data_IF_830483314129
#
_entry.id   IF_830483314129
#
_cell.length_a   1.000
_cell.length_b   1.000
_cell.length_c   1.000
_cell.angle_alpha   90.00
_cell.angle_beta   90.00
_cell.angle_gamma   90.00
#
_symmetry.space_group_name_H-M   'P 1'
#
loop_
_entity.id
_entity.type
_entity.pdbx_description
1 polymer ?
#
# COMPACT_ATOMS: atom_id res chain seq x y z
N UNK A 1 -62.40 31.60 32.29
CA UNK A 1 -62.66 30.83 30.69
C UNK A 1 -62.27 31.28 29.33
N UNK A 2 -61.29 30.78 29.06
CA UNK A 2 -61.09 30.43 27.39
C UNK A 2 -60.27 31.98 26.48
N UNK A 3 -59.66 32.26 25.75
CA UNK A 3 -58.61 31.01 25.40
C UNK A 3 -57.24 31.64 24.64
N UNK A 4 -56.38 30.57 24.59
CA UNK A 4 -55.34 30.23 24.33
C UNK A 4 -55.16 31.45 22.49
N UNK A 5 -53.55 32.31 22.51
CA UNK A 5 -53.37 32.52 20.84
C UNK A 5 -51.65 32.45 21.11
N UNK A 6 -51.34 31.65 20.97
CA UNK A 6 -49.56 31.34 20.80
C UNK A 6 -49.58 31.20 19.26
N UNK A 7 -49.31 32.53 18.70
CA UNK A 7 -49.01 33.06 17.22
C UNK A 7 -47.82 33.02 17.22
N UNK A 8 -47.26 31.52 16.27
CA UNK A 8 -46.02 31.62 15.22
C UNK A 8 -45.09 32.02 15.64
N UNK A 9 -43.73 31.35 15.77
CA UNK A 9 -42.96 31.38 14.95
C UNK A 9 -41.81 30.40 14.97
N UNK A 10 -42.21 29.38 13.92
CA UNK A 10 -41.22 28.03 13.74
C UNK A 10 -40.14 28.85 12.71
N UNK A 11 -39.30 29.28 13.37
CA UNK A 11 -38.12 29.11 12.26
C UNK A 11 -37.59 28.12 11.72
N UNK A 12 -38.13 27.62 10.69
CA UNK A 12 -37.07 26.49 9.58
C UNK A 12 -36.29 27.54 9.18
N UNK A 13 -35.02 27.25 9.87
CA UNK A 13 -34.09 27.18 9.60
C UNK A 13 -33.70 26.36 8.61
N UNK A 14 -33.89 25.72 7.42
CA UNK A 14 -33.52 24.95 6.50
C UNK A 14 -32.06 25.39 6.40
N UNK A 15 -30.82 24.41 7.32
CA UNK A 15 -29.66 24.88 6.49
C UNK A 15 -29.69 23.60 5.53
N UNK A 16 -29.47 24.31 4.45
CA UNK A 16 -29.02 23.58 2.97
C UNK A 16 -27.85 23.46 3.22
N UNK A 17 -27.40 22.72 3.84
CA UNK A 17 -25.96 22.14 3.70
C UNK A 17 -25.77 21.49 2.03
N UNK A 18 -25.12 22.21 1.94
CA UNK A 18 -24.59 22.25 -0.01
C UNK A 18 -24.10 20.85 0.01
N UNK A 19 -25.05 19.56 -0.81
CA UNK A 19 -24.70 18.38 -0.81
C UNK A 19 -23.18 18.23 -1.66
N UNK A 20 -22.54 17.42 -0.69
CA UNK A 20 -21.22 16.53 -0.77
C UNK A 20 -20.64 16.66 -2.20
N UNK A 21 -20.58 17.18 -3.51
CA UNK A 21 -20.18 16.81 -4.70
C UNK A 21 -19.26 15.96 -4.87
N UNK A 22 -20.02 14.85 -5.44
CA UNK A 22 -19.01 13.35 -5.57
C UNK A 22 -18.04 13.74 -6.69
N UNK A 23 -16.88 13.71 -6.76
CA UNK A 23 -15.53 14.37 -6.98
C UNK A 23 -14.86 13.09 -7.84
N UNK A 24 -15.09 13.10 -9.14
CA UNK A 24 -15.01 11.56 -10.09
C UNK A 24 -13.53 10.89 -9.74
N UNK A 25 -13.53 10.06 -9.45
CA UNK A 25 -12.55 8.63 -9.33
C UNK A 25 -11.38 9.14 -9.97
N UNK A 26 -11.16 9.11 -11.04
CA UNK A 26 -9.66 9.62 -12.09
C UNK A 26 -9.13 10.91 -11.58
N UNK A 27 -10.02 11.93 -10.87
CA UNK A 27 -9.50 13.33 -10.14
C UNK A 27 -9.16 12.43 -8.67
N UNK A 28 -9.66 11.97 -7.85
CA UNK A 28 -9.27 11.67 -7.10
C UNK A 28 -7.91 10.95 -7.19
N UNK A 29 -8.14 9.87 -7.75
CA UNK A 29 -6.57 9.11 -8.15
C UNK A 29 -5.32 9.58 -8.16
N UNK A 30 -5.77 11.09 -9.52
CA UNK A 30 -4.45 11.49 -9.72
C UNK A 30 -4.23 12.84 -8.51
N UNK A 31 -5.27 12.97 -7.41
CA UNK A 31 -4.76 14.06 -6.02
C UNK A 31 -4.04 13.08 -5.41
N UNK A 32 -4.30 11.94 -5.76
CA UNK A 32 -3.24 11.11 -4.20
C UNK A 32 -2.18 10.63 -5.10
N UNK A 33 -1.98 10.22 -5.97
CA UNK A 33 -0.26 9.85 -6.87
C UNK A 33 0.07 11.27 -6.76
N UNK A 34 -0.07 12.38 -7.06
CA UNK A 34 0.57 13.69 -6.64
C UNK A 34 0.96 14.02 -5.39
N UNK A 35 -0.29 14.05 -4.67
CA UNK A 35 0.46 13.75 -2.77
C UNK A 35 1.38 12.72 -2.44
N UNK A 36 1.19 11.42 -3.13
CA UNK A 36 2.06 10.65 -3.12
C UNK A 36 3.71 11.03 -3.38
N UNK A 37 4.21 11.54 -4.55
CA UNK A 37 5.28 11.88 -5.22
C UNK A 37 5.41 13.13 -4.68
N UNK A 38 4.88 14.28 -3.71
CA UNK A 38 5.67 15.18 -3.29
C UNK A 38 5.96 14.74 -2.31
N UNK A 39 5.20 13.85 -0.89
CA UNK A 39 6.17 13.46 0.03
C UNK A 39 7.23 12.44 -0.10
N UNK A 40 7.81 12.54 0.96
CA UNK A 40 8.88 10.75 0.96
C UNK A 40 8.58 10.04 2.35
N UNK A 41 7.38 10.45 2.62
CA UNK A 41 6.82 9.53 3.90
C UNK A 41 6.64 8.07 3.53
N UNK A 42 7.45 7.48 4.76
CA UNK A 42 7.18 5.85 4.62
C UNK A 42 5.41 5.27 4.07
N UNK A 43 5.17 4.93 3.31
CA UNK A 43 3.65 4.29 3.00
C UNK A 43 3.28 3.12 3.96
N UNK A 44 3.93 2.25 4.02
CA UNK A 44 3.43 1.48 5.05
C UNK A 44 3.84 1.46 6.40
N UNK A 45 2.75 1.41 7.22
CA UNK A 45 2.99 1.38 8.66
C UNK A 45 4.11 0.53 9.50
N UNK A 46 5.02 1.00 10.05
CA UNK A 46 6.12 0.64 10.94
C UNK A 46 5.67 -0.57 11.21
N UNK A 47 5.07 -0.62 12.28
CA UNK A 47 4.72 -2.41 12.88
C UNK A 47 4.53 -3.19 12.49
N UNK A 48 3.52 -3.43 11.06
CA UNK A 48 3.28 -4.47 10.75
C UNK A 48 4.93 -4.69 9.79
N UNK A 49 5.25 -3.92 9.26
CA UNK A 49 6.42 -4.29 8.57
C UNK A 49 7.66 -4.70 9.50
N UNK A 50 7.64 -4.51 10.52
CA UNK A 50 8.58 -5.23 11.55
C UNK A 50 8.17 -6.81 11.88
N UNK A 51 7.14 -6.77 11.84
CA UNK A 51 6.59 -8.04 12.38
C UNK A 51 7.00 -8.98 11.59
N UNK A 52 6.85 -8.25 10.11
CA UNK A 52 6.77 -9.44 8.98
C UNK A 52 8.81 -9.46 8.60
N UNK A 53 9.47 -8.67 9.12
CA UNK A 53 11.30 -8.62 8.86
C UNK A 53 11.32 -10.65 10.17
N UNK A 54 10.42 -9.71 11.43
CA UNK A 54 10.83 -10.55 12.36
C UNK A 54 10.62 -11.98 12.18
N UNK A 55 9.15 -12.23 11.76
CA UNK A 55 8.67 -13.41 11.20
C UNK A 55 9.85 -14.32 10.30
N UNK A 56 10.03 -13.50 9.08
CA UNK A 56 11.39 -14.07 8.18
C UNK A 56 12.63 -14.52 8.85
N UNK A 57 13.14 -13.51 9.37
CA UNK A 57 14.41 -13.47 10.13
C UNK A 57 13.92 -14.88 11.05
N UNK A 58 13.32 -15.23 11.79
CA UNK A 58 12.75 -16.15 13.08
C UNK A 58 12.71 -17.69 11.93
N UNK A 59 12.83 -17.67 11.18
CA UNK A 59 12.55 -18.69 9.84
C UNK A 59 13.49 -19.13 9.22
N UNK A 60 14.30 -17.94 8.77
CA UNK A 60 15.72 -18.24 7.93
C UNK A 60 16.58 -18.67 9.37
N UNK A 61 16.33 -18.11 10.75
CA UNK A 61 17.26 -18.88 11.33
C UNK A 61 16.43 -20.41 11.37
N UNK A 62 15.64 -20.69 12.25
CA UNK A 62 14.95 -22.61 11.86
C UNK A 62 15.62 -22.58 11.23
N UNK A 63 15.55 -22.48 9.66
CA UNK A 63 16.50 -23.47 8.11
C UNK A 63 17.68 -23.83 8.58
N UNK A 64 18.30 -22.49 8.98
CA UNK A 64 19.74 -22.78 9.60
C UNK A 64 19.97 -23.79 10.52
N UNK A 65 19.44 -24.24 11.54
CA UNK A 65 19.69 -25.22 12.43
C UNK A 65 20.91 -24.84 13.62
N UNK A 66 20.99 -23.12 13.49
CA UNK A 66 22.13 -22.82 14.38
C UNK A 66 21.53 -22.50 15.98
N UNK A 67 22.21 -23.53 16.56
CA UNK A 67 21.52 -23.40 18.15
C UNK A 67 21.73 -22.29 18.82
N UNK A 68 22.83 -21.36 17.95
CA UNK A 68 23.19 -19.99 18.94
C UNK A 68 21.99 -18.77 18.86
N UNK A 69 21.28 -19.04 18.02
CA UNK A 69 20.48 -17.80 17.13
C UNK A 69 19.02 -17.62 18.20
N UNK A 70 18.99 -18.10 19.14
CA UNK A 70 17.99 -17.94 19.64
C UNK A 70 17.07 -16.87 19.76
N UNK A 71 17.92 -15.06 20.20
CA UNK A 71 17.59 -14.29 20.32
C UNK A 71 18.28 -12.93 19.76
N UNK A 72 17.26 -13.28 18.32
CA UNK A 72 18.46 -11.86 17.61
C UNK A 72 17.69 -10.61 17.70
N UNK A 73 18.70 -9.54 17.99
CA UNK A 73 17.70 -8.18 18.48
C UNK A 73 17.78 -7.45 17.18
N UNK A 74 16.65 -6.50 16.46
CA UNK A 74 17.20 -5.67 15.61
C UNK A 74 17.21 -4.34 16.14
N UNK A 75 18.13 -3.43 15.69
CA UNK A 75 18.27 -2.35 16.14
C UNK A 75 16.96 -1.38 15.62
N UNK A 76 16.51 -0.19 15.73
CA UNK A 76 15.35 0.64 15.32
C UNK A 76 15.92 0.94 14.09
N UNK A 77 17.30 1.46 13.80
CA UNK A 77 17.41 1.98 12.80
C UNK A 77 18.05 0.77 11.37
N UNK A 78 18.30 -0.31 11.86
CA UNK A 78 18.46 -1.03 10.60
C UNK A 78 17.16 -1.64 10.33
N UNK A 79 15.78 -1.64 11.33
CA UNK A 79 14.68 -1.85 10.36
C UNK A 79 13.92 -0.26 9.62
N UNK A 80 14.32 0.65 10.13
CA UNK A 80 14.13 1.73 9.19
C UNK A 80 14.81 1.97 7.87
N UNK A 81 16.07 1.49 8.00
CA UNK A 81 16.83 1.46 6.46
C UNK A 81 16.12 0.07 5.79
N UNK A 82 15.50 -1.35 6.32
CA UNK A 82 15.19 -2.07 5.62
C UNK A 82 13.89 -1.88 4.94
N UNK A 83 12.62 -1.18 5.94
CA UNK A 83 12.17 -0.36 5.03
C UNK A 83 11.77 0.95 3.82
N UNK A 84 12.79 1.51 4.23
CA UNK A 84 13.04 2.69 2.90
C UNK A 84 13.89 1.56 1.46
N UNK A 85 14.61 0.53 1.82
CA UNK A 85 15.06 0.40 0.85
C UNK A 85 14.22 -0.72 0.63
N UNK A 86 13.07 -1.25 1.12
CA UNK A 86 11.77 -2.25 0.34
C UNK A 86 10.75 -1.66 -0.18
N UNK A 87 10.49 -0.25 0.34
CA UNK A 87 9.48 0.14 -0.34
C UNK A 87 10.03 1.28 -1.42
N UNK A 88 11.29 1.73 -1.32
CA UNK A 88 12.14 2.06 -2.84
C UNK A 88 11.70 1.11 -3.88
N UNK A 89 12.29 -0.11 -3.34
CA UNK A 89 12.17 -1.00 -4.72
C UNK A 89 10.62 -1.07 -5.30
N UNK A 90 10.01 -1.51 -4.28
CA UNK A 90 8.38 -1.20 -4.90
C UNK A 90 7.81 -0.44 -5.25
N UNK A 91 8.00 0.42 -5.13
CA UNK A 91 7.56 1.81 -5.78
C UNK A 91 8.40 1.46 -7.38
N UNK A 92 9.81 1.62 -7.35
CA UNK A 92 10.61 1.36 -8.85
C UNK A 92 9.80 0.12 -9.33
N UNK A 93 9.83 -0.85 -8.95
CA UNK A 93 9.15 -2.17 -9.78
C UNK A 93 7.47 -2.06 -10.09
N UNK A 94 7.02 -1.00 -9.20
CA UNK A 94 5.52 -0.74 -9.84
C UNK A 94 5.79 0.58 -11.07
N UNK A 95 6.54 1.24 -11.07
CA UNK A 95 6.89 2.05 -12.07
C UNK A 95 7.36 1.20 -13.24
N UNK A 96 8.12 0.50 -13.16
CA UNK A 96 8.20 -0.70 -14.81
C UNK A 96 7.04 -0.94 -15.26
N UNK A 97 6.43 -1.90 -13.92
CA UNK A 97 5.36 -2.21 -14.27
C UNK A 97 4.12 -1.56 -14.92
N UNK A 98 4.04 -0.17 -14.80
CA UNK A 98 3.05 0.80 -15.03
C UNK A 98 3.78 0.82 -16.68
N UNK A 99 4.83 1.26 -17.19
CA UNK A 99 4.96 1.48 -18.05
C UNK A 99 4.65 0.01 -19.29
N UNK A 100 4.90 -1.00 -18.43
CA UNK A 100 4.76 -2.49 -19.65
C UNK A 100 2.90 -2.23 -19.55
N UNK A 101 2.12 -2.05 -18.69
CA UNK A 101 0.84 -1.71 -18.76
C UNK A 101 0.46 -0.52 -19.66
N UNK A 102 0.80 0.49 -19.95
CA UNK A 102 0.78 1.29 -20.90
C UNK A 102 1.11 1.37 -21.76
N UNK A 103 2.54 0.15 -22.57
CA UNK A 103 2.50 -0.28 -23.82
C UNK A 103 1.96 -1.26 -24.05
N UNK A 104 1.10 -1.43 -23.63
CA UNK A 104 -0.27 -2.34 -23.68
C UNK A 104 -1.52 -1.54 -24.22
N UNK A 105 -1.38 -0.72 -23.83
CA UNK A 105 -2.82 0.56 -24.13
C UNK A 105 -3.73 0.47 -23.08
N UNK A 106 -3.07 -0.17 -21.87
CA UNK A 106 -3.74 -0.19 -20.19
C UNK A 106 -3.88 0.98 -19.20
N UNK A 107 -4.47 1.23 -18.55
CA UNK A 107 -4.23 2.64 -17.14
C UNK A 107 -4.19 1.37 -16.15
N UNK A 108 -4.74 0.21 -15.83
CA UNK A 108 -4.74 -0.77 -14.80
C UNK A 108 -3.45 -1.55 -14.76
N UNK A 109 -2.97 -1.77 -13.65
CA UNK A 109 -1.67 -2.72 -14.04
C UNK A 109 -2.31 -4.11 -13.53
N UNK A 110 -1.55 -5.55 -13.97
CA UNK A 110 -2.29 -6.56 -14.05
C UNK A 110 -1.16 -7.38 -13.45
N UNK A 111 -0.98 -8.86 -13.24
CA UNK A 111 -0.34 -9.57 -12.77
C UNK A 111 1.14 -10.25 -13.62
N UNK A 112 0.11 -10.03 -15.32
CA UNK A 112 1.02 -10.11 -16.11
C UNK A 112 2.21 -9.15 -16.16
N UNK A 113 2.08 -7.75 -15.73
CA UNK A 113 2.81 -6.48 -16.26
C UNK A 113 3.92 -7.26 -14.98
N UNK A 114 3.34 -7.35 -13.66
CA UNK A 114 4.51 -7.73 -12.79
C UNK A 114 5.25 -8.53 -13.38
N UNK A 115 4.75 -9.90 -13.76
CA UNK A 115 5.70 -11.05 -14.34
C UNK A 115 6.90 -10.49 -15.75
N UNK A 116 6.07 -9.62 -16.38
CA UNK A 116 7.70 -9.20 -17.79
C UNK A 116 8.61 -8.43 -16.77
N UNK A 117 7.85 -7.21 -15.97
CA UNK A 117 8.98 -6.83 -15.20
C UNK A 117 9.70 -7.66 -14.51
N UNK A 118 9.51 -8.64 -13.31
CA UNK A 118 10.52 -9.68 -12.87
C UNK A 118 11.46 -10.38 -13.75
N UNK A 119 10.46 -10.94 -15.24
CA UNK A 119 11.65 -11.79 -16.44
C UNK A 119 12.40 -10.94 -16.91
N UNK A 120 12.65 -9.78 -17.72
CA UNK A 120 13.57 -8.80 -17.81
C UNK A 120 14.17 -8.31 -16.91
N UNK A 121 14.17 -7.73 -15.45
CA UNK A 121 15.24 -7.32 -14.68
C UNK A 121 15.42 -8.44 -13.79
N UNK A 122 14.84 -9.12 -13.33
CA UNK A 122 15.43 -9.82 -12.05
C UNK A 122 15.92 -11.34 -12.58
N UNK A 123 15.84 -11.48 -13.95
CA UNK A 123 15.77 -13.19 -14.38
C UNK A 123 15.23 -14.30 -13.39
N UNK A 124 14.25 -13.53 -12.30
CA UNK A 124 13.06 -14.91 -11.83
C UNK A 124 12.41 -15.87 -12.41
N UNK A 125 13.32 -16.29 -12.52
CA UNK A 125 13.04 -17.88 -13.11
C UNK A 125 11.71 -18.75 -12.23
N UNK A 126 10.44 -18.77 -12.76
CA UNK A 126 9.38 -19.52 -12.30
C UNK A 126 10.01 -21.58 -12.45
N UNK A 127 11.07 -22.01 -12.34
CA UNK A 127 12.18 -23.12 -12.53
C UNK A 127 12.19 -23.54 -11.11
N UNK A 128 12.32 -22.69 -9.92
CA UNK A 128 12.59 -22.88 -8.62
C UNK A 128 10.89 -23.53 -7.69
N UNK A 129 9.84 -23.52 -8.48
CA UNK A 129 8.58 -24.26 -7.91
C UNK A 129 7.95 -25.30 -8.84
N UNK A 130 8.40 -25.58 -9.90
CA UNK A 130 7.76 -27.24 -10.08
C UNK A 130 8.57 -27.79 -9.52
N UNK A 131 9.87 -28.12 -9.14
CA UNK A 131 10.42 -29.63 -8.71
C UNK A 131 9.99 -30.35 -7.45
N UNK A 132 8.44 -30.01 -7.14
CA UNK A 132 8.40 -30.89 -5.65
C UNK A 132 6.59 -31.08 -6.70
N UNK A 133 7.06 -31.94 -7.75
CA UNK A 133 5.25 -32.62 -8.07
C UNK A 133 5.93 -34.19 -9.03
N UNK A 134 7.24 -34.92 -8.56
CA UNK A 134 7.28 -36.01 -8.87
C UNK A 134 8.26 -36.81 -8.24
#
# INVERSE_FOLDING_TARGET
MTPIAWIGRVSNSGKNTPSKKRVKYHVKSLRETRRAQKSMGLLIPRLPFMRVVKQISANLYSLMKTSSFVNVRWQTQALLCLQEAGEGFAIDFMNDAYLCAAHAHRVTLMAKDYVIVSRIRYKFDKSLGSSSTM
#
